data_IF_623471540063
#
_entry.id   IF_623471540063
#
_cell.length_a   1.000
_cell.length_b   1.000
_cell.length_c   1.000
_cell.angle_alpha   90.00
_cell.angle_beta   90.00
_cell.angle_gamma   90.00
#
_symmetry.space_group_name_H-M   'P 1'
#
loop_
_entity.id
_entity.type
_entity.pdbx_description
1 polymer ?
#
# COMPACT_ATOMS: atom_id res chain seq x y z
N UNK A 1 2.19 -15.02 -8.60
CA UNK A 1 1.79 -16.39 -7.51
C UNK A 1 0.67 -16.07 -7.37
N UNK A 2 -0.66 -16.27 -7.22
CA UNK A 2 -2.07 -16.92 -6.67
C UNK A 2 -1.80 -16.66 -5.11
N UNK A 3 -2.75 -16.03 -4.33
CA UNK A 3 -2.57 -15.52 -2.91
C UNK A 3 -3.79 -15.52 -2.33
N UNK A 4 -4.15 -15.91 -1.00
CA UNK A 4 -5.48 -15.23 -0.27
C UNK A 4 -5.10 -13.95 -0.34
N UNK A 5 -6.37 -13.17 -0.40
CA UNK A 5 -6.50 -11.70 0.22
C UNK A 5 -6.21 -11.57 1.31
N UNK A 6 -6.72 -12.27 2.33
CA UNK A 6 -6.34 -12.48 4.01
C UNK A 6 -5.04 -12.17 4.16
N UNK A 7 -4.68 -13.46 3.65
CA UNK A 7 -3.07 -13.84 3.60
C UNK A 7 -1.89 -12.87 3.06
N UNK A 8 -2.45 -11.94 2.00
CA UNK A 8 -1.47 -10.63 1.74
C UNK A 8 -2.15 -9.96 2.46
N UNK A 9 -3.12 -9.73 3.48
CA UNK A 9 -2.78 -8.87 4.32
C UNK A 9 -2.34 -8.87 5.45
N UNK A 10 -2.32 -10.06 5.91
CA UNK A 10 -1.80 -10.44 7.38
C UNK A 10 0.40 -9.93 7.05
N UNK A 11 0.41 -10.54 5.85
CA UNK A 11 1.76 -10.14 5.29
C UNK A 11 2.47 -8.77 5.14
N UNK A 12 1.60 -7.91 4.76
CA UNK A 12 1.45 -6.50 4.34
C UNK A 12 1.55 -6.01 5.92
N UNK A 13 0.86 -6.20 7.21
CA UNK A 13 0.71 -5.92 8.26
C UNK A 13 1.73 -6.17 9.00
N UNK A 14 2.55 -7.53 8.95
CA UNK A 14 3.92 -8.13 9.33
C UNK A 14 5.23 -7.01 8.81
N UNK A 15 4.61 -6.77 7.44
CA UNK A 15 6.00 -6.19 6.70
C UNK A 15 6.06 -4.61 7.06
N UNK A 16 4.94 -3.71 7.24
CA UNK A 16 4.93 -2.70 7.48
C UNK A 16 4.69 -2.12 9.03
N UNK A 17 4.60 -3.16 10.05
CA UNK A 17 4.03 -2.93 11.42
C UNK A 17 3.79 -2.06 11.77
N UNK A 18 2.30 -2.04 10.53
CA UNK A 18 1.09 -1.58 10.74
C UNK A 18 -0.35 -2.21 11.04
N UNK A 19 -1.60 -1.82 10.80
CA UNK A 19 -2.71 -2.28 10.86
C UNK A 19 -3.51 -1.95 9.11
N UNK A 20 -4.12 -2.91 8.50
CA UNK A 20 -4.59 -2.41 7.35
C UNK A 20 -6.01 -2.36 7.58
N UNK A 21 -6.46 -1.07 7.15
CA UNK A 21 -8.07 -1.03 6.35
C UNK A 21 -8.48 -2.11 5.35
N UNK A 22 -9.49 -2.63 5.75
CA UNK A 22 -9.53 -3.87 4.33
C UNK A 22 -10.31 -4.02 3.96
N UNK A 23 -10.80 -3.63 2.19
CA UNK A 23 -12.20 -3.38 1.70
C UNK A 23 -12.36 -4.63 0.66
N UNK A 24 -13.15 -5.56 1.28
CA UNK A 24 -13.47 -6.91 0.66
C UNK A 24 -14.92 -6.97 -0.54
N UNK A 25 -14.31 -6.49 -1.92
CA UNK A 25 -15.39 -5.72 -2.94
C UNK A 25 -15.05 -6.93 -4.23
N UNK A 26 -13.76 -7.41 -4.32
CA UNK A 26 -13.44 -8.26 -5.21
C UNK A 26 -13.02 -9.65 -5.06
N UNK A 27 -11.91 -10.45 -5.72
CA UNK A 27 -11.77 -11.64 -5.73
C UNK A 27 -11.01 -11.98 -4.40
N UNK A 28 -11.51 -13.41 -4.00
CA UNK A 28 -10.65 -13.61 -2.32
C UNK A 28 -9.55 -14.39 -2.65
N UNK A 29 -9.33 -14.72 -3.83
CA UNK A 29 -7.81 -14.90 -4.76
C UNK A 29 -6.76 -13.86 -5.44
N UNK A 30 -5.98 -13.05 -5.23
CA UNK A 30 -5.62 -12.39 -6.00
C UNK A 30 -4.69 -12.46 -6.55
N UNK A 31 -3.67 -12.06 -7.72
CA UNK A 31 -2.78 -12.39 -8.36
C UNK A 31 -1.83 -11.27 -9.10
N UNK A 32 -3.03 -9.79 -9.74
CA UNK A 32 -2.55 -8.56 -10.09
C UNK A 32 -3.15 -7.94 -8.87
N UNK A 33 -1.44 -7.15 -8.09
CA UNK A 33 -2.12 -5.84 -7.26
C UNK A 33 -1.33 -4.41 -7.74
N UNK A 34 -2.12 -3.85 -7.42
CA UNK A 34 -1.45 -2.19 -7.66
C UNK A 34 -1.33 -1.49 -6.62
N UNK A 35 -0.19 -1.03 -6.64
CA UNK A 35 0.71 -0.26 -5.40
C UNK A 35 0.63 0.84 -5.69
N UNK A 36 0.06 1.80 -4.66
CA UNK A 36 0.75 3.23 -4.57
C UNK A 36 0.42 3.67 -2.92
N UNK A 37 1.98 4.51 -2.35
CA UNK A 37 2.14 4.32 -1.28
C UNK A 37 1.37 5.82 -1.11
N UNK A 38 1.09 6.10 0.46
CA UNK A 38 0.75 7.30 0.78
C UNK A 38 -1.18 7.86 0.22
N UNK A 39 -1.21 9.15 -0.19
CA UNK A 39 -2.87 9.15 -0.53
C UNK A 39 -3.01 8.91 -2.25
N UNK A 40 -2.32 8.45 -2.38
CA UNK A 40 -2.81 8.35 -4.26
C UNK A 40 -4.00 7.56 -4.83
N UNK A 41 -4.79 7.01 -3.59
CA UNK A 41 -5.51 6.16 -4.00
C UNK A 41 -6.72 6.53 -4.81
N UNK A 42 -6.78 7.77 -4.57
CA UNK A 42 -7.71 8.44 -5.64
C UNK A 42 -7.54 9.16 -7.15
N UNK A 43 -6.67 9.12 -7.28
CA UNK A 43 -5.78 8.86 -8.71
C UNK A 43 -5.84 7.67 -9.31
N UNK A 44 -5.37 6.78 -8.68
CA UNK A 44 -4.96 5.43 -9.46
C UNK A 44 -6.41 4.60 -9.46
N UNK A 45 -7.22 4.69 -8.73
CA UNK A 45 -8.48 3.33 -8.22
C UNK A 45 -9.15 3.13 -9.65
N UNK A 46 -9.22 4.20 -10.85
CA UNK A 46 -10.27 4.23 -11.94
C UNK A 46 -9.25 3.65 -12.82
N UNK A 47 -7.90 3.81 -13.07
CA UNK A 47 -7.08 2.73 -13.72
C UNK A 47 -6.89 1.26 -13.47
N UNK A 48 -6.60 1.27 -12.26
CA UNK A 48 -6.56 -0.31 -11.21
C UNK A 48 -7.90 -1.06 -11.92
N UNK A 49 -8.84 -0.46 -11.82
CA UNK A 49 -10.54 -1.24 -12.31
C UNK A 49 -10.31 -1.31 -14.05
N UNK A 50 -9.63 -0.29 -14.68
CA UNK A 50 -9.75 -0.60 -15.98
C UNK A 50 -8.63 -1.73 -16.44
N UNK A 51 -7.53 -1.90 -15.70
CA UNK A 51 -6.64 -3.24 -16.08
C UNK A 51 -6.91 -4.10 -15.42
N UNK A 52 -7.83 -4.26 -14.72
CA UNK A 52 -8.52 -5.66 -14.02
C UNK A 52 -7.40 -6.32 -13.13
N UNK A 53 -6.65 -5.09 -12.28
CA UNK A 53 -5.86 -5.62 -11.16
C UNK A 53 -7.41 -6.11 -10.07
N UNK A 54 -6.87 -7.35 -9.03
CA UNK A 54 -7.66 -8.10 -8.27
C UNK A 54 -7.84 -7.06 -6.80
N UNK A 55 -6.18 -6.53 -6.71
CA UNK A 55 -6.31 -5.70 -5.21
C UNK A 55 -5.66 -4.33 -5.37
N UNK A 56 -6.03 -3.00 -5.51
CA UNK A 56 -5.16 -1.80 -4.97
C UNK A 56 -4.79 -1.79 -3.68
N UNK A 57 -3.37 -1.43 -2.58
CA UNK A 57 -2.67 -1.18 -1.58
C UNK A 57 -2.50 -0.10 -2.03
N UNK A 58 -2.92 1.45 -1.11
CA UNK A 58 -2.60 2.78 -0.69
C UNK A 58 -1.93 2.79 0.77
N UNK A 59 -1.82 4.01 0.92
CA UNK A 59 -1.66 4.73 1.71
C UNK A 59 -2.82 4.86 2.56
N UNK A 60 -3.74 5.73 2.62
CA UNK A 60 -4.85 6.39 2.86
C UNK A 60 -6.11 6.17 1.66
N UNK A 61 -6.88 5.73 2.12
CA UNK A 61 -8.62 5.42 1.27
C UNK A 61 -9.30 6.44 1.65
N UNK A 62 -9.27 7.55 0.15
CA UNK A 62 -11.09 8.36 0.30
C UNK A 62 -11.64 8.19 0.12
N UNK A 63 -12.79 8.94 0.23
CA UNK A 63 -14.05 8.56 0.02
C UNK A 63 -14.26 8.00 -1.48
N UNK A 64 -13.53 8.82 -2.65
CA UNK A 64 -14.16 8.39 -3.66
C UNK A 64 -13.30 7.25 -4.31
N UNK A 65 -12.38 6.76 -3.56
CA UNK A 65 -11.86 5.46 -3.86
C UNK A 65 -12.39 4.43 -3.47
N UNK A 66 -13.45 4.67 -1.99
CA UNK A 66 -13.84 3.64 -1.67
C UNK A 66 -14.90 3.02 -3.08
N UNK A 67 -16.08 4.67 -3.03
CA UNK A 67 -17.16 3.87 -4.19
C UNK A 67 -16.77 3.77 -5.66
N UNK A 68 -15.48 4.01 -6.05
CA UNK A 68 -14.98 2.94 -7.53
C UNK A 68 -14.06 2.17 -7.15
N UNK A 69 -13.40 1.70 -6.18
CA UNK A 69 -13.21 0.43 -6.14
C UNK A 69 -14.26 -0.55 -5.99
N UNK A 70 -15.13 -0.11 -5.03
CA UNK A 70 -16.63 -0.96 -5.12
C UNK A 70 -17.55 -1.40 -6.31
N UNK A 71 -17.28 -0.36 -6.73
CA UNK A 71 -18.55 -0.43 -8.07
C UNK A 71 -17.48 -1.68 -9.72
N UNK A 72 -16.24 -0.95 -9.26
CA UNK A 72 -15.17 -1.68 -10.60
C UNK A 72 -14.92 -3.33 -9.22
N UNK A 73 -15.37 -3.90 -8.56
CA UNK A 73 -15.05 -4.96 -8.08
C UNK A 73 -13.70 -5.75 -7.72
N UNK A 74 -12.95 -4.75 -7.32
CA UNK A 74 -11.55 -4.40 -7.12
C UNK A 74 -11.25 -4.12 -5.31
N UNK A 75 -10.56 -4.80 -4.67
CA UNK A 75 -10.38 -4.98 -3.52
C UNK A 75 -9.50 -3.80 -3.16
N UNK A 76 -9.27 -3.30 -1.84
CA UNK A 76 -8.80 -2.09 -1.31
C UNK A 76 -8.39 -2.23 -0.08
N UNK A 77 -6.94 -2.05 -0.24
CA UNK A 77 -6.53 -2.27 1.26
C UNK A 77 -5.53 -0.42 1.89
N UNK A 78 -6.39 -0.13 2.66
CA UNK A 78 -5.01 1.10 3.32
C UNK A 78 -4.28 0.51 4.61
N UNK A 79 -3.14 0.94 4.19
CA UNK A 79 -2.14 0.28 4.60
C UNK A 79 -1.25 1.38 5.75
N UNK A 80 -1.75 2.86 6.02
CA UNK A 80 -1.35 4.07 6.74
C UNK A 80 -0.25 4.50 5.84
N UNK A 81 -0.56 6.05 5.74
CA UNK A 81 0.22 6.79 5.04
C UNK A 81 1.85 6.81 5.24
N UNK A 82 2.06 7.18 6.88
CA UNK A 82 3.31 7.17 7.37
C UNK A 82 4.27 5.73 6.96
N UNK A 83 3.45 4.73 7.42
CA UNK A 83 3.99 3.14 6.94
C UNK A 83 4.23 2.81 5.50
N UNK A 84 3.47 3.17 4.65
CA UNK A 84 4.17 3.22 2.96
C UNK A 84 4.56 3.94 2.19
N UNK A 85 5.12 4.92 2.95
CA UNK A 85 6.40 6.37 2.74
C UNK A 85 7.60 6.19 3.53
N UNK A 86 7.78 5.33 4.74
CA UNK A 86 9.07 5.44 5.41
C UNK A 86 9.76 4.20 4.36
N UNK A 87 9.56 3.78 3.71
CA UNK A 87 9.75 2.39 3.02
C UNK A 87 11.16 2.76 2.00
N UNK A 88 11.01 4.57 1.32
CA UNK A 88 11.63 4.58 0.19
C UNK A 88 13.21 5.35 0.61
N UNK A 89 12.52 5.70 1.87
CA UNK A 89 13.80 7.09 2.64
C UNK A 89 14.61 5.66 3.43
N UNK A 90 13.76 4.71 3.87
CA UNK A 90 14.76 3.48 4.72
C UNK A 90 15.88 2.91 3.38
N UNK A 91 15.33 3.16 2.53
CA UNK A 91 15.90 2.13 1.12
C UNK A 91 17.01 3.07 0.90
N UNK A 92 16.65 4.48 0.73
CA UNK A 92 17.90 5.86 0.49
C UNK A 92 18.87 5.34 1.52
N UNK A 93 18.50 5.38 2.71
CA UNK A 93 19.79 5.44 3.78
C UNK A 93 20.63 4.38 3.02
N UNK A 94 20.54 2.98 2.76
CA UNK A 94 21.98 2.17 2.14
C UNK A 94 22.61 2.65 1.21
N UNK A 95 21.91 3.60 0.20
CA UNK A 95 22.19 3.63 -0.76
C UNK A 95 23.47 5.42 -0.20
N UNK A 96 23.42 5.92 0.21
CA UNK A 96 23.87 6.79 1.06
C UNK A 96 25.18 6.55 1.83
N UNK A 97 24.92 5.72 3.02
CA UNK A 97 26.17 5.06 3.23
C UNK A 97 26.67 4.27 2.33
N UNK A 98 26.54 3.75 1.49
CA UNK A 98 27.52 3.28 0.38
C UNK A 98 28.26 4.14 -0.70
N UNK A 99 27.50 5.16 -1.02
CA UNK A 99 28.15 5.86 -1.93
C UNK A 99 28.82 7.06 -1.65
N UNK A 100 28.65 7.58 -0.13
CA UNK A 100 29.14 8.94 0.31
C UNK A 100 29.87 8.37 1.32
N UNK A 101 29.94 7.27 1.75
CA UNK A 101 30.63 7.08 3.20
C UNK A 101 30.71 7.47 4.04
N UNK A 102 28.81 8.24 4.75
CA UNK A 102 28.43 9.05 5.62
C UNK A 102 27.81 8.46 6.80
N UNK A 103 27.37 8.83 8.00
CA UNK A 103 26.31 8.43 8.93
C UNK A 103 25.09 8.48 8.74
N UNK A 104 24.31 7.54 8.63
CA UNK A 104 22.81 7.93 8.47
C UNK A 104 21.93 7.41 9.41
N UNK A 105 21.32 8.35 9.78
CA UNK A 105 19.92 7.65 10.43
C UNK A 105 18.50 7.65 10.44
N UNK A 106 17.77 6.77 10.46
CA UNK A 106 16.03 7.18 10.30
C UNK A 106 15.46 7.66 11.66
N UNK A 107 15.37 8.81 11.35
CA UNK A 107 14.17 9.53 13.12
C UNK A 107 12.79 8.61 12.99
N UNK A 108 12.23 7.80 13.33
CA UNK A 108 11.03 7.32 13.25
C UNK A 108 10.01 8.41 13.66
N UNK A 109 8.89 9.07 13.35
CA UNK A 109 8.30 9.91 14.33
C UNK A 109 6.57 9.16 13.69
N UNK A 110 6.03 8.51 13.99
CA UNK A 110 4.71 8.05 13.08
C UNK A 110 3.59 9.38 13.74
N UNK A 111 2.54 9.18 12.20
CA UNK A 111 1.39 10.41 13.01
C UNK A 111 0.41 9.89 13.34
N UNK A 112 0.22 8.49 13.56
CA UNK A 112 -0.66 7.57 14.19
C UNK A 112 -1.91 7.72 13.02
N UNK A 113 -1.92 8.05 11.94
CA UNK A 113 -2.60 8.02 11.11
C UNK A 113 -2.80 7.10 9.58
#
# INVERSE_FOLDING_TARGET
KEISLKEFVKEIEKKLETKCHLFEFGKKQIKKIAVVSGNGGSAIVREAVSKDFDCLVVGEAGHSSYHTAKEGNINLIAAGHYATETLGVKALMNLLKEKFDVDVKFIDAPSGF
#
